data_IF_247637141796
#
_entry.id   IF_247637141796
#
_cell.length_a   1.000
_cell.length_b   1.000
_cell.length_c   1.000
_cell.angle_alpha   90.00
_cell.angle_beta   90.00
_cell.angle_gamma   90.00
#
_symmetry.space_group_name_H-M   'P 1'
#
loop_
_entity.id
_entity.type
_entity.pdbx_description
1 polymer ?
#
# COMPACT_ATOMS: atom_id res chain seq x y z
N UNK A 1 -1.08 19.85 -16.12
CA UNK A 1 -1.54 18.56 -16.93
C UNK A 1 -0.91 17.17 -16.44
N UNK A 2 -1.18 16.64 -15.45
CA UNK A 2 -1.29 15.33 -15.04
C UNK A 2 -0.47 14.26 -16.21
N UNK A 3 0.45 13.78 -15.87
CA UNK A 3 1.30 13.15 -16.43
C UNK A 3 0.82 11.62 -16.94
N UNK A 4 0.67 11.07 -18.18
CA UNK A 4 0.64 9.82 -18.11
C UNK A 4 0.33 8.99 -16.74
N UNK A 5 1.59 8.75 -16.69
CA UNK A 5 1.96 8.24 -15.39
C UNK A 5 1.05 8.34 -13.78
N UNK A 6 1.20 9.52 -13.44
CA UNK A 6 0.52 10.07 -12.45
C UNK A 6 -1.40 9.41 -13.07
N UNK A 7 -1.93 9.52 -13.73
CA UNK A 7 -3.11 8.98 -14.07
C UNK A 7 -3.24 7.68 -14.28
N UNK A 8 -2.24 6.90 -14.58
CA UNK A 8 -2.41 5.35 -14.36
C UNK A 8 -1.74 4.67 -13.11
N UNK A 9 -1.01 5.79 -12.50
CA UNK A 9 -0.90 5.42 -10.91
C UNK A 9 -2.09 5.64 -10.29
N UNK A 10 -3.23 6.91 -10.05
CA UNK A 10 -4.65 7.46 -10.11
C UNK A 10 -5.23 6.08 -10.10
N UNK A 11 -5.41 5.52 -11.22
CA UNK A 11 -6.32 4.33 -11.59
C UNK A 11 -6.29 3.31 -11.18
N UNK A 12 -4.64 2.62 -10.92
CA UNK A 12 -4.11 1.51 -10.80
C UNK A 12 -4.85 1.31 -8.86
N UNK A 13 -4.25 2.87 -8.29
CA UNK A 13 -4.53 2.79 -6.83
C UNK A 13 -6.11 2.91 -6.49
N UNK A 14 -7.19 3.55 -7.34
CA UNK A 14 -8.30 3.42 -7.30
C UNK A 14 -8.70 1.83 -7.38
N UNK A 15 -8.78 1.35 -8.48
CA UNK A 15 -9.10 0.19 -8.74
C UNK A 15 -8.24 -1.25 -7.50
N UNK A 16 -7.22 -0.97 -6.90
CA UNK A 16 -6.30 -2.07 -5.75
C UNK A 16 -7.16 -1.54 -4.80
N UNK A 17 -7.80 -0.47 -3.83
CA UNK A 17 -8.63 -0.04 -3.11
C UNK A 17 -9.70 -0.09 -3.17
N UNK A 18 -10.41 -0.24 -4.57
CA UNK A 18 -11.93 -0.91 -4.33
C UNK A 18 -11.91 -2.31 -4.27
N UNK A 19 -11.45 -3.23 -4.97
CA UNK A 19 -11.14 -4.98 -4.76
C UNK A 19 -10.75 -4.76 -3.31
N UNK A 20 -9.60 -4.01 -2.58
CA UNK A 20 -9.59 -3.84 -1.19
C UNK A 20 -10.59 -3.99 -0.03
N UNK A 21 -11.48 -2.80 -0.12
CA UNK A 21 -12.70 -2.55 0.03
C UNK A 21 -13.08 -3.77 0.16
N UNK A 22 -14.03 -4.59 -1.16
CA UNK A 22 -14.61 -5.70 -1.39
C UNK A 22 -14.51 -6.77 -0.64
N UNK A 23 -13.13 -7.23 -1.47
CA UNK A 23 -12.58 -8.38 -0.39
C UNK A 23 -12.46 -8.22 0.33
N UNK A 24 -12.63 -7.46 1.38
CA UNK A 24 -12.22 -7.11 3.03
C UNK A 24 -13.89 -6.90 3.84
N UNK A 25 -14.61 -6.60 2.96
CA UNK A 25 -16.15 -6.71 3.18
C UNK A 25 -16.69 -8.36 3.00
N UNK A 26 -16.18 -8.66 2.37
CA UNK A 26 -16.46 -10.23 1.65
C UNK A 26 -15.67 -11.00 2.91
N UNK A 27 -14.57 -10.61 3.59
CA UNK A 27 -13.65 -11.38 4.24
C UNK A 27 -14.38 -11.76 5.50
N UNK A 28 -15.12 -10.30 5.75
CA UNK A 28 -16.04 -10.18 7.08
C UNK A 28 -17.16 -11.20 7.05
N UNK A 29 -18.18 -10.49 5.57
CA UNK A 29 -18.87 -11.16 5.51
C UNK A 29 -19.37 -12.64 5.76
N UNK A 30 -18.17 -13.41 5.06
CA UNK A 30 -18.16 -14.83 4.76
C UNK A 30 -17.54 -15.65 5.29
N UNK A 31 -16.75 -15.03 6.76
CA UNK A 31 -15.81 -15.60 7.57
C UNK A 31 -14.45 -15.97 6.24
N UNK A 32 -14.30 -15.61 6.02
CA UNK A 32 -12.93 -16.06 4.51
C UNK A 32 -11.67 -15.54 5.59
N UNK A 33 -11.55 -15.07 6.16
CA UNK A 33 -10.29 -14.62 7.10
C UNK A 33 -9.72 -16.33 7.91
N UNK A 34 -10.93 -16.63 7.45
CA UNK A 34 -10.30 -18.49 8.36
C UNK A 34 -9.64 -19.14 7.48
N UNK A 35 -10.32 -18.68 6.33
CA UNK A 35 -9.67 -19.65 4.78
C UNK A 35 -8.17 -19.14 4.50
N UNK A 36 -7.08 -19.40 5.21
CA UNK A 36 -5.74 -18.67 4.71
C UNK A 36 -5.47 -18.51 3.02
N UNK A 37 -6.01 -19.28 2.65
CA UNK A 37 -5.38 -18.99 1.16
C UNK A 37 -5.76 -17.55 0.57
N UNK A 38 -7.19 -17.11 1.20
CA UNK A 38 -7.68 -15.47 1.12
C UNK A 38 -6.99 -14.60 1.34
N UNK A 39 -6.36 -14.84 2.31
CA UNK A 39 -5.38 -13.88 3.01
C UNK A 39 -4.08 -13.80 2.22
N UNK A 40 -3.51 -14.75 1.48
CA UNK A 40 -2.64 -14.17 0.82
C UNK A 40 -2.81 -13.59 -0.85
N UNK A 41 -4.03 -14.23 -1.27
CA UNK A 41 -4.78 -12.92 -2.43
C UNK A 41 -5.60 -12.19 -2.40
N UNK A 42 -5.56 -11.79 -1.01
CA UNK A 42 -6.12 -10.77 -0.77
C UNK A 42 -4.87 -9.51 -0.45
N UNK A 43 -3.83 -10.01 -0.41
CA UNK A 43 -2.45 -9.00 -0.39
C UNK A 43 -2.22 -8.26 -2.26
N UNK A 44 -3.01 -8.87 -3.14
CA UNK A 44 -2.94 -8.49 -4.43
C UNK A 44 -3.12 -7.01 -4.67
N UNK A 45 -4.62 -7.25 -4.15
CA UNK A 45 -5.53 -5.23 -4.71
C UNK A 45 -4.70 -4.49 -4.01
N UNK A 46 -4.52 -4.72 -2.31
CA UNK A 46 -3.28 -3.71 -1.72
C UNK A 46 -2.26 -3.59 -2.37
N UNK A 47 -1.52 -4.45 -3.03
CA UNK A 47 -0.01 -4.49 -3.36
C UNK A 47 -0.20 -3.14 -4.86
N UNK A 48 -1.39 -3.87 -5.56
CA UNK A 48 -1.38 -2.87 -6.55
C UNK A 48 -2.17 -1.62 -6.19
N UNK A 49 -2.70 -1.32 -5.03
CA UNK A 49 -2.93 0.07 -4.67
C UNK A 49 -2.11 0.98 -4.29
N UNK A 50 -0.70 0.11 -3.86
CA UNK A 50 0.63 0.62 -3.03
C UNK A 50 1.48 1.01 -4.16
N UNK A 51 1.54 0.37 -5.65
CA UNK A 51 2.09 0.61 -6.87
C UNK A 51 1.48 1.76 -7.17
N UNK A 52 0.09 2.08 -7.78
CA UNK A 52 -0.73 2.67 -8.10
C UNK A 52 -0.31 4.45 -7.62
N UNK A 53 0.03 4.22 -5.77
CA UNK A 53 -0.35 5.34 -5.08
C UNK A 53 1.27 6.14 -5.20
N UNK A 54 2.19 4.82 -5.24
CA UNK A 54 3.84 5.18 -5.67
C UNK A 54 3.60 6.00 -6.89
N UNK A 55 3.30 5.48 -7.78
CA UNK A 55 3.24 5.88 -9.43
C UNK A 55 3.04 7.52 -9.40
N UNK A 56 0.99 7.77 -8.98
CA UNK A 56 0.59 8.76 -8.66
C UNK A 56 1.11 9.94 -7.82
N UNK A 57 2.23 9.89 -6.65
CA UNK A 57 2.78 10.48 -5.75
C UNK A 57 4.08 11.34 -6.53
N UNK A 58 4.75 10.15 -7.32
CA UNK A 58 6.45 10.20 -7.62
C UNK A 58 6.13 10.74 -9.39
N UNK A 59 5.06 10.37 -9.85
CA UNK A 59 5.01 10.44 -11.48
C UNK A 59 6.11 9.47 -12.05
N UNK A 60 6.64 8.76 -11.57
CA UNK A 60 7.58 7.87 -11.95
C UNK A 60 6.80 6.05 -12.37
N UNK A 61 6.78 5.94 -13.22
CA UNK A 61 6.86 4.01 -13.37
C UNK A 61 7.46 3.67 -12.34
N UNK A 62 6.09 1.97 -11.70
CA UNK A 62 6.69 1.86 -10.72
C UNK A 62 8.07 0.71 -11.17
N UNK A 63 7.97 -0.15 -12.35
CA UNK A 63 9.65 -0.46 -12.61
C UNK A 63 10.50 0.19 -12.19
N UNK A 64 10.59 1.61 -12.72
CA UNK A 64 11.94 2.59 -12.96
C UNK A 64 11.90 3.29 -10.94
N UNK A 65 11.00 2.62 -10.84
CA UNK A 65 11.72 3.30 -9.22
C UNK A 65 12.17 1.97 -8.76
N UNK A 66 11.50 0.92 -8.93
CA UNK A 66 12.02 -0.65 -8.19
C UNK A 66 13.60 -0.62 -8.72
N UNK A 67 13.84 -0.05 -10.10
CA UNK A 67 15.27 0.18 -10.64
C UNK A 67 16.29 1.06 -10.04
N UNK A 68 15.51 2.13 -9.09
CA UNK A 68 16.20 3.34 -8.59
C UNK A 68 16.18 2.59 -7.32
N UNK A 69 15.48 1.73 -6.88
CA UNK A 69 15.57 1.50 -5.44
C UNK A 69 16.98 -0.12 -5.39
N UNK A 70 16.82 -0.50 -6.22
CA UNK A 70 18.24 -1.95 -6.74
C UNK A 70 20.22 -1.49 -7.13
N UNK A 71 19.32 0.00 -7.77
CA UNK A 71 20.74 0.67 -7.90
C UNK A 71 21.26 1.19 -6.91
N UNK A 72 20.80 1.13 -5.82
CA UNK A 72 21.18 1.56 -4.82
C UNK A 72 22.03 1.39 -3.97
N UNK A 73 23.32 1.59 -3.34
CA UNK A 73 24.39 0.62 -2.38
C UNK A 73 23.48 0.33 -1.42
N UNK A 74 23.84 -0.66 -0.76
CA UNK A 74 23.54 -1.25 0.46
C UNK A 74 23.01 -0.97 1.57
N UNK A 75 24.06 0.15 2.03
CA UNK A 75 24.05 0.83 3.00
C UNK A 75 22.42 1.96 3.26
N UNK A 76 22.20 2.73 1.67
CA UNK A 76 21.63 3.71 1.39
C UNK A 76 19.74 2.89 1.44
N UNK A 77 20.29 1.49 0.97
CA UNK A 77 18.76 0.74 1.06
C UNK A 77 18.48 0.72 2.42
N UNK A 78 19.45 0.37 3.42
CA UNK A 78 19.43 0.37 4.93
C UNK A 78 18.76 1.35 5.19
N UNK A 79 18.96 3.19 5.03
CA UNK A 79 19.14 3.86 5.65
C UNK A 79 17.73 4.55 5.38
N UNK A 80 17.29 4.55 4.14
CA UNK A 80 15.75 4.34 3.80
C UNK A 80 14.59 3.41 3.91
N UNK A 81 15.05 2.02 4.05
CA UNK A 81 14.43 1.34 4.61
C UNK A 81 13.79 1.20 5.73
N UNK A 82 14.86 1.77 6.97
CA UNK A 82 14.45 1.93 8.12
C UNK A 82 13.93 3.41 8.08
N UNK A 83 13.86 3.83 7.07
CA UNK A 83 13.25 5.59 7.32
C UNK A 83 11.63 5.43 7.03
N UNK A 84 11.59 4.41 5.87
CA UNK A 84 10.19 3.98 5.32
C UNK A 84 9.54 3.27 6.57
N UNK A 85 10.16 2.04 7.33
CA UNK A 85 9.47 1.75 8.39
C UNK A 85 9.42 2.60 9.24
N UNK A 86 10.09 3.29 9.74
CA UNK A 86 9.74 4.18 11.39
C UNK A 86 8.63 5.63 10.71
N UNK A 87 8.15 5.41 9.54
CA UNK A 87 7.23 6.67 9.29
C UNK A 87 5.60 5.61 9.35
N UNK A 88 5.88 4.77 8.46
CA UNK A 88 4.87 3.52 8.35
C UNK A 88 4.40 2.88 9.92
N UNK A 89 5.33 2.85 10.59
CA UNK A 89 4.88 2.56 11.64
C UNK A 89 4.64 3.57 12.57
N UNK A 90 4.43 4.66 12.58
CA UNK A 90 4.38 5.77 13.18
C UNK A 90 2.99 6.20 13.37
N UNK A 91 2.74 6.00 11.38
CA UNK A 91 1.54 6.10 10.96
C UNK A 91 0.26 5.09 11.60
N UNK A 92 0.58 4.19 11.16
CA UNK A 92 0.28 3.13 12.07
C UNK A 92 -0.41 2.97 13.53
N UNK A 93 0.69 3.51 14.15
CA UNK A 93 0.18 2.96 15.67
C UNK A 93 -0.56 4.79 16.20
N UNK A 94 -0.41 5.58 15.06
CA UNK A 94 -1.02 6.82 15.32
C UNK A 94 -2.62 6.82 14.91
N UNK A 95 -3.00 6.18 14.15
CA UNK A 95 -4.14 5.72 13.56
C UNK A 95 -4.92 4.78 14.78
N UNK A 96 -4.16 3.72 15.12
CA UNK A 96 -4.53 2.74 15.98
C UNK A 96 -4.82 3.62 17.59
N UNK A 97 -3.91 4.59 17.53
CA UNK A 97 -4.09 5.39 19.40
C UNK A 97 -5.30 6.36 19.02
N UNK A 98 -5.41 6.78 17.58
CA UNK A 98 -6.59 7.59 17.64
C UNK A 98 -8.21 7.16 17.31
N UNK A 99 -8.17 6.02 16.73
CA UNK A 99 -8.95 4.96 16.95
C UNK A 99 -9.58 4.60 18.43
N UNK A 100 -8.66 4.15 19.08
CA UNK A 100 -8.86 3.85 20.51
C UNK A 100 -9.42 5.32 21.36
N UNK A 101 -8.76 5.99 21.36
CA UNK A 101 -9.34 7.35 22.18
C UNK A 101 -10.58 8.03 21.33
N UNK A 102 -10.82 7.76 20.18
CA UNK A 102 -12.41 8.15 19.80
C UNK A 102 -13.27 6.69 20.00
N UNK A 103 -13.04 5.83 21.05
CA UNK A 103 -14.09 4.85 21.04
C UNK A 103 -14.27 4.07 19.85
N UNK A 104 -14.09 4.34 18.90
CA UNK A 104 -14.03 3.24 17.21
C UNK A 104 -14.01 1.62 17.58
N UNK A 105 -12.80 1.81 18.45
CA UNK A 105 -12.03 0.32 19.06
C UNK A 105 -12.39 0.40 20.54
#
# INVERSE_FOLDING_TARGET
MISATRKSGLRAFAVGAIVSVIGGWLGVTYDLWRFKPFGWLYALPIALAMIGLGQAGTGVPFRDLAAQWDSLKGWQRGVLGVTILAVFSALLFGVLAAAIMSGVV
#
